data_IF_319276759082
#
_entry.id   IF_319276759082
#
_cell.length_a   1.000
_cell.length_b   1.000
_cell.length_c   1.000
_cell.angle_alpha   90.00
_cell.angle_beta   90.00
_cell.angle_gamma   90.00
#
_symmetry.space_group_name_H-M   'P 1'
#
loop_
_entity.id
_entity.type
_entity.pdbx_description
1 polymer ?
#
# COMPACT_ATOMS: atom_id res chain seq x y z
N UNK A 1 19.98 -39.37 77.04
CA UNK A 1 19.01 -38.83 76.33
C UNK A 1 18.99 -38.81 75.04
N UNK A 2 18.55 -39.39 74.18
CA UNK A 2 17.92 -38.86 72.44
C UNK A 2 16.79 -39.40 72.33
N UNK A 3 16.20 -38.40 71.43
CA UNK A 3 15.43 -38.37 71.01
C UNK A 3 14.91 -38.47 69.72
N UNK A 4 14.64 -39.88 68.67
CA UNK A 4 14.38 -40.07 67.41
C UNK A 4 13.28 -39.42 67.04
N UNK A 5 13.66 -38.14 65.87
CA UNK A 5 12.72 -38.03 65.28
C UNK A 5 11.85 -38.49 63.84
N UNK A 6 10.76 -39.06 64.25
CA UNK A 6 10.24 -39.69 62.86
C UNK A 6 10.04 -38.81 61.67
N UNK A 7 10.78 -38.66 60.31
CA UNK A 7 10.33 -37.92 59.19
C UNK A 7 8.80 -38.23 58.39
N UNK A 8 7.82 -37.53 57.88
CA UNK A 8 6.45 -37.50 57.73
C UNK A 8 6.89 -38.05 56.35
N UNK A 9 6.66 -39.52 55.37
CA UNK A 9 7.12 -39.87 54.33
C UNK A 9 5.31 -39.92 53.41
N UNK A 10 4.32 -38.52 53.98
CA UNK A 10 3.52 -38.41 53.09
C UNK A 10 3.60 -36.72 51.90
N UNK A 11 4.15 -36.83 51.43
CA UNK A 11 3.89 -35.43 51.29
C UNK A 11 4.17 -35.56 49.35
N UNK A 12 4.54 -37.24 48.85
CA UNK A 12 4.34 -37.43 47.66
C UNK A 12 2.89 -37.50 46.37
N UNK A 13 2.08 -37.90 47.19
CA UNK A 13 0.29 -37.99 46.93
C UNK A 13 -0.45 -37.17 46.31
N UNK A 14 -0.02 -36.07 46.31
CA UNK A 14 -0.53 -34.30 46.06
C UNK A 14 0.04 -33.53 44.52
N UNK A 15 0.69 -34.21 43.73
CA UNK A 15 1.34 -33.98 42.26
C UNK A 15 0.30 -34.34 41.00
N UNK A 16 -0.67 -34.93 41.20
CA UNK A 16 -1.34 -35.28 40.00
C UNK A 16 -3.11 -34.47 40.27
N UNK A 17 -2.97 -33.17 40.36
CA UNK A 17 -4.05 -32.53 40.42
C UNK A 17 -3.23 -31.76 38.63
N UNK A 18 -3.81 -32.54 37.50
CA UNK A 18 -3.98 -32.10 36.62
C UNK A 18 -4.93 -30.77 36.22
N UNK A 19 -4.58 -29.65 36.42
CA UNK A 19 -5.35 -28.51 35.92
C UNK A 19 -6.32 -28.45 34.56
N UNK A 20 -6.95 -29.19 34.57
CA UNK A 20 -8.12 -28.99 33.35
C UNK A 20 -8.35 -27.30 33.27
N UNK A 21 -7.92 -26.60 32.63
CA UNK A 21 -8.02 -25.51 31.86
C UNK A 21 -8.84 -25.14 31.37
N UNK A 22 -10.60 -24.94 31.96
CA UNK A 22 -11.17 -25.19 30.49
C UNK A 22 -11.19 -23.63 30.03
N UNK A 23 -10.82 -23.74 28.74
CA UNK A 23 -10.66 -22.25 27.68
C UNK A 23 -11.83 -21.55 27.83
N UNK A 24 -11.53 -20.29 28.62
CA UNK A 24 -12.15 -18.97 28.75
C UNK A 24 -13.11 -18.87 27.99
N UNK A 25 -14.33 -19.02 27.97
CA UNK A 25 -15.49 -18.59 26.77
C UNK A 25 -14.93 -17.48 26.44
N UNK A 26 -15.26 -17.47 24.89
CA UNK A 26 -15.44 -15.69 24.03
C UNK A 26 -16.67 -14.94 24.39
N UNK A 27 -16.43 -13.47 23.90
CA UNK A 27 -17.56 -12.50 23.48
C UNK A 27 -17.38 -12.34 22.53
N UNK A 28 -18.96 -11.92 22.35
CA UNK A 28 -19.56 -11.89 20.88
C UNK A 28 -18.35 -10.44 20.09
N UNK A 29 -18.32 -9.71 20.70
CA UNK A 29 -17.01 -8.59 20.20
C UNK A 29 -15.93 -8.94 20.37
N UNK A 30 -15.42 -10.20 20.69
CA UNK A 30 -13.66 -10.67 20.57
C UNK A 30 -14.05 -11.38 19.54
N UNK A 31 -14.86 -11.77 18.83
CA UNK A 31 -15.16 -12.99 17.85
C UNK A 31 -15.24 -11.56 16.72
N UNK A 32 -16.33 -10.90 16.45
CA UNK A 32 -16.58 -10.11 15.67
C UNK A 32 -15.42 -8.65 15.38
N UNK A 33 -15.01 -8.45 16.29
CA UNK A 33 -13.09 -7.33 16.23
C UNK A 33 -12.28 -7.77 15.96
N UNK A 34 -12.43 -9.25 15.65
CA UNK A 34 -10.79 -9.52 14.58
C UNK A 34 -10.64 -8.71 13.69
N UNK A 35 -9.93 -8.36 13.08
CA UNK A 35 -9.31 -7.48 12.02
C UNK A 35 -9.66 -8.18 10.75
N UNK A 36 -10.55 -7.37 10.25
CA UNK A 36 -10.54 -8.16 8.40
C UNK A 36 -9.60 -7.20 7.20
N UNK A 37 -9.31 -8.15 6.33
CA UNK A 37 -8.03 -7.54 4.99
C UNK A 37 -8.81 -7.59 3.86
N UNK A 38 -9.18 -6.37 3.37
CA UNK A 38 -10.00 -6.49 1.93
C UNK A 38 -8.93 -5.79 0.96
N UNK A 39 -9.03 -5.91 -0.20
CA UNK A 39 -8.65 -5.20 -1.67
C UNK A 39 -7.03 -5.11 -1.39
N UNK A 40 -6.45 -6.25 -1.31
CA UNK A 40 -4.92 -6.16 -1.34
C UNK A 40 -4.42 -6.25 -2.70
N UNK A 41 -3.39 -4.99 -2.71
CA UNK A 41 -2.89 -4.32 -4.15
C UNK A 41 -1.40 -4.66 -3.78
N UNK A 42 -0.48 -4.97 -4.74
CA UNK A 42 0.89 -4.90 -4.98
C UNK A 42 1.41 -3.78 -5.74
N UNK A 43 2.31 -2.89 -5.12
CA UNK A 43 3.32 -2.31 -6.29
C UNK A 43 3.83 -2.45 -7.58
N UNK A 44 3.81 -2.06 -8.78
CA UNK A 44 4.69 -2.58 -9.80
C UNK A 44 6.20 -2.96 -9.29
N UNK A 45 6.70 -2.39 -8.65
CA UNK A 45 7.86 -2.60 -8.19
C UNK A 45 8.05 -4.09 -7.20
N UNK A 46 7.25 -4.31 -7.09
CA UNK A 46 6.96 -5.23 -5.75
C UNK A 46 7.70 -5.38 -4.80
N UNK A 47 8.22 -4.12 -3.73
CA UNK A 47 8.73 -3.57 -3.49
C UNK A 47 7.93 -3.05 -1.94
N UNK A 48 6.54 -3.27 -2.37
CA UNK A 48 5.50 -2.58 -1.42
C UNK A 48 4.34 -3.49 -1.93
N UNK A 49 3.26 -3.78 -0.62
CA UNK A 49 1.81 -4.27 -0.77
C UNK A 49 0.65 -2.80 -0.18
N UNK A 50 -0.35 -2.74 -0.53
CA UNK A 50 -1.26 -1.96 0.49
C UNK A 50 -2.56 -2.75 0.12
N UNK A 51 -3.50 -3.05 1.64
CA UNK A 51 -4.28 -3.34 1.70
C UNK A 51 -5.48 -2.22 2.94
N UNK A 52 -6.58 -2.92 2.33
CA UNK A 52 -7.56 -2.02 3.59
C UNK A 52 -7.72 -3.28 5.27
N UNK A 53 -7.47 -2.62 6.09
CA UNK A 53 -8.09 -3.60 7.43
C UNK A 53 -8.98 -2.81 8.07
N UNK A 54 -10.15 -3.63 8.11
CA UNK A 54 -11.21 -3.37 8.75
C UNK A 54 -11.07 -3.68 10.62
N UNK A 55 -10.79 -3.07 11.22
CA UNK A 55 -10.84 -3.57 12.91
C UNK A 55 -11.89 -3.13 13.60
N UNK A 56 -13.36 -3.86 14.11
CA UNK A 56 -14.08 -3.29 14.97
C UNK A 56 -14.95 -2.23 14.24
N UNK A 57 -14.85 -2.52 12.81
CA UNK A 57 -15.68 -1.32 12.26
C UNK A 57 -15.05 0.02 11.59
N UNK A 58 -13.42 -0.19 11.60
CA UNK A 58 -12.75 1.00 11.71
C UNK A 58 -12.03 0.43 10.39
N UNK A 59 -12.44 0.65 9.22
CA UNK A 59 -11.61 0.46 8.21
C UNK A 59 -10.61 1.94 8.02
N UNK A 60 -9.11 1.04 7.48
CA UNK A 60 -8.52 1.83 7.34
C UNK A 60 -6.84 1.37 6.00
N UNK A 61 -6.51 2.30 5.16
CA UNK A 61 -5.83 1.84 4.41
C UNK A 61 -4.28 1.42 5.19
N UNK A 62 -3.50 0.51 5.00
CA UNK A 62 -2.48 -0.25 5.07
C UNK A 62 -1.46 -0.32 4.21
N UNK A 63 0.11 -0.23 4.60
CA UNK A 63 1.02 -0.31 3.59
C UNK A 63 2.53 -1.33 4.65
N UNK A 64 2.63 -2.35 3.45
CA UNK A 64 3.88 -2.81 3.68
C UNK A 64 5.17 -2.64 2.99
N UNK A 65 5.82 -2.20 3.48
CA UNK A 65 7.30 -2.18 2.45
C UNK A 65 7.90 -3.10 2.82
N UNK A 66 9.25 -3.60 1.51
CA UNK A 66 10.10 -4.37 1.97
C UNK A 66 11.46 -4.33 2.60
N UNK A 67 11.75 -4.72 3.94
CA UNK A 67 12.55 -4.18 4.66
C UNK A 67 13.40 -5.62 4.86
N UNK A 68 15.16 -4.70 5.29
CA UNK A 68 16.00 -6.03 4.83
C UNK A 68 16.00 -6.77 6.54
N UNK A 69 15.57 -6.25 7.28
CA UNK A 69 15.40 -6.59 8.97
C UNK A 69 14.52 -8.08 8.79
N UNK A 70 13.12 -7.63 8.68
CA UNK A 70 12.09 -8.29 8.56
C UNK A 70 11.19 -9.16 7.37
N UNK A 71 11.58 -8.73 6.27
CA UNK A 71 11.13 -9.19 4.84
C UNK A 71 10.53 -7.74 4.82
N UNK A 72 9.21 -7.48 5.36
CA UNK A 72 8.07 -6.65 5.73
C UNK A 72 7.89 -6.05 6.39
N UNK A 73 7.88 -4.37 6.60
CA UNK A 73 7.73 -3.87 7.67
C UNK A 73 6.12 -3.20 7.49
N UNK A 74 5.16 -2.96 8.36
CA UNK A 74 3.71 -2.57 7.98
C UNK A 74 3.22 -1.32 8.59
N UNK A 75 2.71 -0.22 8.14
CA UNK A 75 1.98 0.67 8.62
C UNK A 75 0.49 1.26 8.40
N UNK A 76 -0.36 1.79 9.12
CA UNK A 76 -1.15 2.47 8.47
C UNK A 76 -1.15 3.27 7.51
N UNK A 77 -1.61 3.68 6.66
CA UNK A 77 -1.44 4.93 5.81
C UNK A 77 -3.05 6.00 6.43
N UNK A 78 -3.85 5.67 6.92
CA UNK A 78 -5.67 6.74 7.51
C UNK A 78 -5.55 5.98 8.58
N UNK A 79 -6.25 7.44 9.36
CA UNK A 79 -6.74 6.76 10.82
C UNK A 79 -7.77 7.01 11.28
N UNK A 80 -8.85 6.59 10.48
CA UNK A 80 -10.35 6.69 10.74
C UNK A 80 -10.58 6.02 11.93
N UNK A 81 -10.94 6.97 13.08
CA UNK A 81 -11.30 6.28 14.57
C UNK A 81 -12.63 5.41 14.57
N UNK A 82 -13.64 5.63 14.16
CA UNK A 82 -14.87 5.34 13.95
C UNK A 82 -15.15 4.28 13.30
N UNK A 83 -16.31 3.84 13.46
CA UNK A 83 -17.01 2.39 12.89
C UNK A 83 -18.58 3.93 12.65
N UNK A 84 -18.58 4.11 11.08
CA UNK A 84 -19.22 4.92 10.54
C UNK A 84 -19.49 4.01 9.35
N UNK A 85 -19.25 2.81 8.64
CA UNK A 85 -19.78 1.76 8.19
C UNK A 85 -19.79 2.25 7.05
N UNK A 86 -18.25 3.50 6.28
CA UNK A 86 -17.91 3.92 5.20
C UNK A 86 -16.32 3.11 4.74
N UNK A 87 -17.23 2.29 3.34
CA UNK A 87 -16.37 1.35 2.86
C UNK A 87 -14.72 2.28 2.49
N UNK A 88 -13.91 2.00 2.13
CA UNK A 88 -12.71 2.11 1.60
C UNK A 88 -12.57 1.31 0.34
N UNK A 89 -11.83 1.70 -0.74
CA UNK A 89 -12.03 0.61 -2.00
C UNK A 89 -11.02 1.23 -3.00
N UNK A 90 -10.94 0.59 -4.02
CA UNK A 90 -10.16 0.51 -5.71
C UNK A 90 -8.71 1.38 -4.96
N UNK A 91 -8.39 0.47 -4.13
CA UNK A 91 -6.56 0.91 -3.84
C UNK A 91 -5.57 1.31 -5.25
N UNK A 92 -4.89 1.92 -5.31
CA UNK A 92 -4.06 2.04 -6.93
C UNK A 92 -2.90 2.74 -6.23
N UNK A 93 -1.54 2.06 -6.19
CA UNK A 93 -0.25 2.90 -6.43
C UNK A 93 0.20 3.59 -8.11
N UNK A 94 0.51 4.95 -7.21
CA UNK A 94 0.94 5.92 -8.09
C UNK A 94 2.21 5.69 -8.89
N UNK A 95 2.96 5.58 -10.15
CA UNK A 95 3.89 4.67 -9.98
C UNK A 95 4.82 6.33 -10.10
N UNK A 96 6.72 6.10 -9.63
CA UNK A 96 7.05 6.56 -9.17
C UNK A 96 6.84 8.01 -8.38
N UNK A 97 6.00 7.60 -7.50
CA UNK A 97 5.39 8.54 -6.45
C UNK A 97 5.38 7.29 -5.24
N UNK A 98 6.17 8.08 -4.04
CA UNK A 98 4.83 7.46 -2.74
C UNK A 98 4.18 7.65 -2.15
N UNK A 99 3.36 7.69 -2.97
CA UNK A 99 2.07 7.90 -2.56
C UNK A 99 0.33 6.66 -3.02
N UNK A 100 -0.33 6.97 -2.56
CA UNK A 100 -1.36 5.50 -3.00
C UNK A 100 -2.83 6.50 -2.71
N UNK A 101 -3.47 5.68 -4.11
CA UNK A 101 -5.01 6.41 -4.32
C UNK A 101 -6.16 5.44 -3.31
N UNK A 102 -7.12 6.00 -3.43
CA UNK A 102 -8.65 4.71 -2.67
C UNK A 102 -9.46 5.37 -2.92
N UNK A 103 -10.74 4.96 -2.60
CA UNK A 103 -12.18 5.65 -2.78
C UNK A 103 -12.45 5.35 -1.30
N UNK A 104 -13.31 6.14 -0.87
CA UNK A 104 -13.82 6.08 0.40
C UNK A 104 -15.28 7.17 0.49
N UNK A 105 -16.43 6.33 1.18
CA UNK A 105 -17.78 6.36 0.79
C UNK A 105 -18.55 5.90 -0.54
N UNK A 106 -19.37 5.77 -0.98
CA UNK A 106 -20.38 4.82 -1.93
C UNK A 106 -20.63 3.31 -1.67
N UNK A 107 -20.95 2.98 -2.83
CA UNK A 107 -21.12 1.59 -2.82
C UNK A 107 -20.66 0.57 -3.95
N UNK A 108 -19.61 -0.22 -3.44
CA UNK A 108 -18.70 -0.87 -4.52
C UNK A 108 -19.57 -1.66 -5.79
N UNK A 109 -21.04 -1.93 -5.15
CA UNK A 109 -22.19 -3.05 -6.09
C UNK A 109 -22.69 -1.71 -6.79
N UNK A 110 -22.74 -0.96 -6.27
CA UNK A 110 -23.32 -0.03 -7.19
C UNK A 110 -23.10 1.81 -7.25
N UNK A 111 -21.43 1.86 -7.98
CA UNK A 111 -21.16 3.22 -8.05
C UNK A 111 -21.97 3.45 -8.97
N UNK A 112 -21.81 4.98 -8.65
CA UNK A 112 -22.93 6.63 -9.04
C UNK A 112 -24.32 6.02 -8.25
N UNK A 113 -24.41 5.46 -7.45
CA UNK A 113 -25.73 5.85 -7.13
C UNK A 113 -25.43 6.62 -5.67
N UNK A 114 -26.58 7.10 -4.54
CA UNK A 114 -26.24 7.71 -3.66
C UNK A 114 -25.53 6.50 -2.55
N UNK A 115 -24.76 7.25 -2.22
CA UNK A 115 -23.92 6.82 -1.04
C UNK A 115 -24.93 6.39 -0.03
N UNK A 116 -24.50 4.79 0.20
CA UNK A 116 -25.18 4.61 1.79
C UNK A 116 -24.31 5.80 3.04
N UNK A 117 -25.65 5.76 3.90
CA UNK A 117 -25.32 6.76 5.42
C UNK A 117 -25.57 5.89 6.22
N UNK A 118 -24.94 4.12 6.71
CA UNK A 118 -25.32 3.70 7.92
C UNK A 118 -25.09 4.55 9.31
N UNK A 119 -24.05 5.76 8.93
CA UNK A 119 -23.63 6.09 10.26
C UNK A 119 -24.48 7.78 10.40
N UNK A 120 -25.53 7.96 9.81
CA UNK A 120 -26.51 8.76 9.70
C UNK A 120 -25.96 10.56 9.40
N UNK A 121 -24.38 10.23 8.74
CA UNK A 121 -23.88 11.48 9.00
C UNK A 121 -24.61 12.73 8.21
N UNK A 122 -24.90 13.98 8.92
CA UNK A 122 -25.60 14.89 8.28
C UNK A 122 -24.96 15.99 6.93
N UNK A 123 -23.98 15.95 7.20
CA UNK A 123 -23.19 16.12 5.79
C UNK A 123 -23.43 15.29 4.52
N UNK A 124 -24.29 14.25 4.38
CA UNK A 124 -24.54 13.47 3.65
C UNK A 124 -22.97 12.43 3.36
N UNK A 125 -23.03 11.42 2.48
CA UNK A 125 -21.61 10.85 1.49
C UNK A 125 -21.29 10.64 0.47
N UNK A 126 -20.42 11.10 -0.01
CA UNK A 126 -20.44 11.05 -1.15
C UNK A 126 -19.05 9.69 -1.66
N UNK A 127 -19.07 8.99 -2.82
CA UNK A 127 -18.00 7.99 -3.22
C UNK A 127 -17.37 9.26 -4.07
N UNK A 128 -16.12 9.28 -2.79
CA UNK A 128 -14.73 10.19 -2.90
C UNK A 128 -13.28 9.65 -3.43
N UNK A 129 -12.65 10.07 -3.96
CA UNK A 129 -11.34 9.34 -4.45
C UNK A 129 -10.40 10.45 -3.88
N UNK A 130 -9.40 9.74 -3.12
CA UNK A 130 -8.58 10.53 -1.97
C UNK A 130 -7.40 9.95 -2.91
N UNK A 131 -5.94 10.52 -2.20
CA UNK A 131 -4.85 10.63 -2.44
C UNK A 131 -4.13 10.74 -1.21
N UNK A 132 -3.36 9.48 -0.84
CA UNK A 132 -2.46 9.48 0.64
C UNK A 132 -1.20 8.99 0.38
N UNK A 133 -0.21 9.75 0.95
CA UNK A 133 1.43 9.68 1.22
C UNK A 133 1.43 8.32 1.81
N UNK A 134 2.66 7.78 1.44
CA UNK A 134 3.50 6.63 2.32
C UNK A 134 3.69 7.48 3.92
N UNK A 135 3.99 8.83 4.02
CA UNK A 135 3.85 8.99 5.86
C UNK A 135 3.06 8.67 6.42
N UNK A 136 1.36 8.79 6.00
CA UNK A 136 0.28 8.67 6.12
C UNK A 136 -0.23 9.95 6.56
N UNK A 137 0.21 11.07 6.37
CA UNK A 137 -0.35 12.53 6.45
C UNK A 137 -2.03 12.54 5.85
N UNK A 138 -2.76 13.56 6.21
CA UNK A 138 -3.86 13.30 5.60
C UNK A 138 -4.57 13.70 4.60
N UNK A 139 -5.00 12.64 4.08
CA UNK A 139 -5.64 12.21 2.93
C UNK A 139 -6.57 13.61 1.80
N UNK A 140 -5.75 13.82 0.71
CA UNK A 140 -6.14 14.72 -0.41
C UNK A 140 -6.92 14.20 -0.99
N UNK A 141 -8.37 14.55 -0.63
CA UNK A 141 -9.58 15.16 -1.77
C UNK A 141 -9.41 15.18 -3.17
N UNK A 142 -9.59 14.49 -4.26
CA UNK A 142 -9.49 14.69 -5.76
C UNK A 142 -10.59 15.06 -6.35
N UNK A 143 -11.37 14.29 -5.53
CA UNK A 143 -12.78 14.49 -6.33
C UNK A 143 -13.92 13.21 -5.87
N UNK A 144 -15.17 13.78 -6.35
CA UNK A 144 -15.99 12.42 -6.48
C UNK A 144 -15.98 11.46 -7.65
N UNK A 145 -16.22 10.43 -7.14
CA UNK A 145 -15.87 9.42 -8.63
C UNK A 145 -15.27 7.81 -7.48
N UNK A 146 -14.55 7.33 -8.55
CA UNK A 146 -14.47 5.70 -8.61
C UNK A 146 -13.22 5.42 -9.36
N UNK A 147 -13.14 4.09 -9.08
CA UNK A 147 -11.76 3.31 -9.85
C UNK A 147 -10.57 4.24 -10.47
N UNK A 148 -10.14 4.60 -9.58
CA UNK A 148 -8.64 6.02 -10.22
C UNK A 148 -7.84 4.58 -10.31
N UNK A 149 -6.72 5.53 -11.72
CA UNK A 149 -5.64 4.67 -12.51
C UNK A 149 -4.85 6.04 -12.48
N UNK A 150 -3.29 5.72 -12.12
CA UNK A 150 -2.57 6.91 -12.36
C UNK A 150 -1.62 6.30 -13.77
N UNK A 151 -1.64 7.86 -14.63
CA UNK A 151 -0.82 7.69 -15.61
C UNK A 151 0.54 6.35 -15.67
N UNK A 152 1.21 6.32 -16.56
CA UNK A 152 2.37 5.43 -16.35
C UNK A 152 3.91 6.42 -15.56
N UNK A 153 3.61 7.64 -16.36
CA UNK A 153 4.80 8.35 -15.43
C UNK A 153 4.38 9.05 -14.31
N UNK A 154 3.14 8.53 -13.67
CA UNK A 154 2.53 9.09 -12.52
C UNK A 154 1.50 10.49 -12.06
N UNK A 155 1.66 11.23 -13.30
CA UNK A 155 1.54 13.03 -13.62
C UNK A 155 0.17 12.83 -13.23
N UNK A 156 -0.41 12.35 -13.67
CA UNK A 156 -1.92 12.17 -13.70
C UNK A 156 -2.72 10.90 -13.40
N UNK A 157 -3.70 11.53 -12.68
CA UNK A 157 -4.79 10.44 -12.35
C UNK A 157 -5.98 10.92 -13.17
N UNK A 158 -6.90 9.69 -13.45
CA UNK A 158 -7.91 9.30 -14.46
C UNK A 158 -8.56 8.44 -13.42
N UNK A 159 -9.76 8.82 -12.98
CA UNK A 159 -11.03 7.93 -12.52
C UNK A 159 -12.71 8.44 -12.72
N UNK A 160 -13.39 7.73 -12.41
CA UNK A 160 -15.12 7.83 -13.02
C UNK A 160 -15.90 8.13 -12.23
N UNK A 161 -16.25 9.00 -12.74
CA UNK A 161 -17.61 9.59 -11.94
C UNK A 161 -19.31 10.24 -12.84
N UNK A 162 -20.05 9.69 -12.53
CA UNK A 162 -21.44 9.13 -13.30
C UNK A 162 -21.27 8.59 -14.68
N UNK A 163 -20.47 7.82 -14.60
CA UNK A 163 -20.12 7.28 -16.11
C UNK A 163 -19.32 8.10 -17.38
N UNK A 164 -18.51 8.88 -16.57
CA UNK A 164 -17.79 10.17 -17.32
C UNK A 164 -15.91 9.63 -17.00
N UNK A 165 -15.33 10.02 -17.22
CA UNK A 165 -13.57 9.57 -17.27
C UNK A 165 -13.31 11.37 -16.75
N UNK A 166 -12.88 11.51 -15.61
CA UNK A 166 -12.23 12.64 -15.65
C UNK A 166 -10.70 12.52 -15.14
N UNK A 167 -10.40 13.84 -15.17
CA UNK A 167 -8.86 13.96 -15.10
C UNK A 167 -8.48 14.74 -14.13
N UNK A 168 -7.37 14.55 -12.81
CA UNK A 168 -7.04 15.34 -12.03
C UNK A 168 -5.32 15.19 -12.38
N UNK A 169 -4.40 16.19 -13.01
CA UNK A 169 -3.09 16.65 -13.21
C UNK A 169 -2.68 17.22 -11.86
N UNK A 170 -2.45 16.48 -10.83
CA UNK A 170 -1.65 16.43 -9.42
C UNK A 170 -0.38 16.62 -9.57
N UNK A 171 0.49 17.52 -8.95
CA UNK A 171 2.00 17.41 -8.74
C UNK A 171 2.13 16.78 -7.56
N UNK A 172 1.93 15.58 -8.04
CA UNK A 172 1.91 14.53 -6.98
C UNK A 172 3.75 14.70 -6.05
N UNK A 173 4.47 15.04 -7.08
CA UNK A 173 5.83 15.51 -6.44
C UNK A 173 5.67 16.66 -5.36
N UNK A 174 4.85 17.78 -5.32
CA UNK A 174 5.06 18.39 -3.94
C UNK A 174 4.63 17.62 -3.32
N UNK A 175 3.89 16.70 -2.87
CA UNK A 175 3.07 15.87 -1.72
C UNK A 175 4.42 15.31 -1.04
N UNK A 176 5.14 14.27 -2.34
CA UNK A 176 6.58 13.64 -1.64
C UNK A 176 7.78 14.53 -1.68
N UNK A 177 7.96 15.89 -1.98
CA UNK A 177 9.25 16.70 -1.93
C UNK A 177 9.29 16.78 0.21
N UNK A 178 10.29 16.30 0.29
CA UNK A 178 10.38 16.93 1.74
C UNK A 178 11.35 18.04 1.75
N UNK A 179 11.15 18.89 2.21
CA UNK A 179 12.50 20.31 2.61
C UNK A 179 13.54 19.55 3.17
N UNK A 180 14.07 18.92 1.99
CA UNK A 180 16.20 18.06 2.39
C UNK A 180 16.37 16.61 1.54
N UNK A 181 15.61 16.64 1.04
CA UNK A 181 16.14 14.95 -0.01
C UNK A 181 16.10 15.41 -1.54
N UNK A 182 17.47 15.00 -1.25
CA UNK A 182 18.27 15.38 -2.66
C UNK A 182 17.50 13.85 -3.60
N UNK A 183 16.98 14.59 -5.09
CA UNK A 183 16.74 13.04 -5.88
C UNK A 183 17.57 12.16 -5.89
N UNK A 184 17.03 10.97 -5.68
CA UNK A 184 18.18 9.92 -5.98
C UNK A 184 18.26 9.55 -7.49
N UNK A 185 19.14 9.99 -8.15
CA UNK A 185 19.74 9.71 -9.38
C UNK A 185 19.90 8.57 -10.30
N UNK A 186 18.99 8.06 -10.90
CA UNK A 186 19.03 6.82 -11.52
C UNK A 186 20.43 6.84 -12.22
N UNK A 187 20.85 5.62 -11.49
CA UNK A 187 22.53 5.24 -12.23
C UNK A 187 21.79 4.39 -13.22
N UNK A 188 22.18 4.23 -14.86
CA UNK A 188 22.43 3.72 -15.87
C UNK A 188 23.41 3.18 -15.47
N UNK A 189 22.80 1.41 -15.77
CA UNK A 189 24.20 0.74 -15.71
C UNK A 189 24.50 0.37 -17.26
N UNK A 190 25.41 1.12 -17.58
CA UNK A 190 25.78 0.36 -18.98
C UNK A 190 26.17 -1.20 -19.16
N UNK A 191 25.91 -2.02 -19.42
CA UNK A 191 26.10 -3.14 -19.70
C UNK A 191 27.92 -3.56 -20.47
N UNK A 192 29.08 -4.24 -19.83
CA UNK A 192 30.09 -4.42 -20.16
C UNK A 192 30.29 -4.91 -21.40
N UNK A 193 31.30 -4.17 -22.39
CA UNK A 193 31.49 -4.77 -23.81
C UNK A 193 33.06 -5.55 -23.44
N UNK A 194 32.87 -6.93 -23.72
CA UNK A 194 34.18 -8.00 -23.46
C UNK A 194 35.06 -7.58 -25.32
N UNK A 195 36.12 -7.62 -24.90
CA UNK A 195 37.31 -7.38 -25.84
C UNK A 195 37.46 -9.35 -26.57
N UNK A 196 37.43 -8.98 -28.10
CA UNK A 196 38.05 -9.98 -28.71
C UNK A 196 38.33 -9.27 -29.95
N UNK A 197 39.49 -9.74 -30.17
CA UNK A 197 40.68 -10.23 -31.16
C UNK A 197 40.79 -10.00 -32.60
N UNK A 198 41.74 -9.33 -32.93
CA UNK A 198 41.88 -8.72 -34.61
C UNK A 198 42.39 -10.17 -35.77
N UNK A 199 41.81 -9.55 -37.10
CA UNK A 199 41.85 -10.73 -38.26
C UNK A 199 41.20 -10.08 -39.32
N UNK A 200 42.24 -10.39 -40.42
CA UNK A 200 41.89 -8.62 -41.64
C UNK A 200 40.89 -9.35 -42.69
N UNK A 201 40.92 -8.87 -44.21
CA UNK A 201 39.48 -9.08 -44.35
C UNK A 201 39.38 -9.52 -45.86
N UNK A 202 38.10 -10.04 -46.52
CA UNK A 202 37.72 -9.97 -47.85
C UNK A 202 36.26 -9.65 -47.78
N UNK A 203 35.81 -8.69 -48.49
CA UNK A 203 35.08 -8.59 -49.38
C UNK A 203 33.79 -8.82 -49.49
N UNK A 204 32.33 -8.09 -49.66
CA UNK A 204 31.21 -7.41 -49.30
C UNK A 204 30.26 -8.13 -49.77
N UNK A 205 29.09 -8.77 -49.38
CA UNK A 205 27.65 -9.00 -49.52
C UNK A 205 27.08 -8.17 -48.83
N UNK A 206 25.91 -7.33 -49.49
CA UNK A 206 24.64 -6.57 -49.14
C UNK A 206 23.57 -6.67 -47.77
N UNK A 207 24.00 -6.01 -46.47
CA UNK A 207 23.08 -5.81 -45.86
C UNK A 207 21.98 -5.05 -45.69
N UNK A 208 20.56 -4.72 -45.89
CA UNK A 208 19.60 -3.24 -45.53
C UNK A 208 20.09 -2.69 -44.09
N UNK A 209 19.89 -1.12 -43.93
CA UNK A 209 19.79 -0.56 -42.52
C UNK A 209 18.97 -0.93 -41.74
N UNK A 210 18.93 -1.32 -40.49
CA UNK A 210 18.40 -1.26 -39.50
C UNK A 210 18.00 0.26 -38.97
N UNK A 211 16.73 1.45 -38.90
CA UNK A 211 16.78 2.41 -38.01
C UNK A 211 17.27 2.30 -36.55
N UNK A 212 18.44 3.01 -36.29
CA UNK A 212 18.81 3.58 -34.85
C UNK A 212 18.49 4.95 -34.66
N UNK A 213 17.02 5.09 -34.04
CA UNK A 213 16.70 5.75 -33.53
C UNK A 213 18.04 6.60 -32.06
N UNK A 214 18.39 7.68 -32.51
CA UNK A 214 19.02 8.40 -31.93
C UNK A 214 18.61 9.13 -30.48
N UNK A 215 18.87 8.96 -29.14
CA UNK A 215 18.59 9.72 -28.29
C UNK A 215 18.11 11.13 -28.51
N UNK A 216 17.65 11.88 -28.11
CA UNK A 216 16.89 13.35 -27.75
C UNK A 216 17.86 14.01 -26.85
N UNK A 217 18.73 14.59 -26.57
CA UNK A 217 19.53 15.49 -25.59
C UNK A 217 18.20 16.73 -25.10
N UNK A 218 18.45 16.72 -23.76
CA UNK A 218 17.14 17.52 -23.08
C UNK A 218 17.69 18.88 -23.26
N UNK A 219 16.22 20.00 -23.73
CA UNK A 219 16.62 21.50 -23.85
C UNK A 219 16.77 22.24 -22.54
N UNK A 220 17.29 22.52 -22.65
CA UNK A 220 17.80 23.66 -20.77
C UNK A 220 16.89 24.51 -20.69
N UNK A 221 16.55 24.80 -19.46
CA UNK A 221 15.23 25.55 -18.75
C UNK A 221 16.05 27.19 -19.23
N UNK A 222 15.60 27.45 -19.53
CA UNK A 222 15.71 29.29 -19.68
C UNK A 222 14.44 29.77 -18.50
N UNK A 223 14.95 30.42 -17.73
CA UNK A 223 14.17 31.64 -16.84
C UNK A 223 14.02 32.46 -17.04
N UNK A 224 12.60 33.05 -17.35
CA UNK A 224 12.19 34.80 -16.61
C UNK A 224 11.25 34.61 -15.87
#
# INVERSE_FOLDING_TARGET
MIVARLAPATAALWLLVSSTAYPSGFTIEQVLGAPFASDIVAAPAASEFAWVSDARGRSNVWLAAASQAAGFTTRALTHYAVDDGLAIEDLAFVPHHDALLFVRGGDPDYPDKPAPNPAQITAGVVQTVYLVDFRGREPVKLGEGHAPVASPDGNRILYLHEGKIFSVTERVSRFCASPGGTPRSASSRTAPETPGRSGSPTSPTRVSPRLIARPAAPAACFTR
#
